data_IF_272383307160
#
_entry.id   IF_272383307160
#
_cell.length_a   1.000
_cell.length_b   1.000
_cell.length_c   1.000
_cell.angle_alpha   90.00
_cell.angle_beta   90.00
_cell.angle_gamma   90.00
#
_symmetry.space_group_name_H-M   'P 1'
#
loop_
_entity.id
_entity.type
_entity.pdbx_description
1 polymer ?
#
# COMPACT_ATOMS: atom_id res chain seq x y z
N UNK A 1 -57.31 -56.76 -11.12
CA UNK A 1 -55.75 -55.69 -9.90
C UNK A 1 -55.15 -55.29 -10.83
N UNK A 2 -54.33 -55.85 -11.47
CA UNK A 2 -53.13 -55.26 -12.49
C UNK A 2 -53.39 -53.77 -12.90
N UNK A 3 -54.67 -53.26 -13.69
CA UNK A 3 -54.69 -51.88 -13.88
C UNK A 3 -54.88 -51.10 -12.87
N UNK A 4 -55.14 -51.65 -11.45
CA UNK A 4 -55.42 -50.40 -10.28
C UNK A 4 -53.46 -49.90 -9.71
N UNK A 5 -53.00 -51.02 -9.97
CA UNK A 5 -51.77 -50.65 -9.56
C UNK A 5 -50.48 -50.06 -10.52
N UNK A 6 -51.22 -50.00 -12.21
CA UNK A 6 -50.30 -49.23 -13.08
C UNK A 6 -50.92 -47.94 -13.18
N UNK A 7 -52.16 -47.56 -12.75
CA UNK A 7 -52.33 -46.21 -12.63
C UNK A 7 -52.02 -45.03 -11.10
N UNK A 8 -51.73 -45.93 -10.01
CA UNK A 8 -50.77 -46.03 -9.43
C UNK A 8 -49.26 -45.21 -9.38
N UNK A 9 -48.57 -46.08 -10.31
CA UNK A 9 -47.27 -46.01 -10.38
C UNK A 9 -47.04 -44.82 -11.63
N UNK A 10 -48.19 -44.72 -12.97
CA UNK A 10 -48.55 -43.26 -13.31
C UNK A 10 -48.93 -42.20 -12.72
N UNK A 11 -49.44 -42.53 -11.64
CA UNK A 11 -49.60 -40.89 -11.20
C UNK A 11 -48.48 -40.30 -10.18
N UNK A 12 -47.96 -41.42 -9.46
CA UNK A 12 -46.24 -41.26 -8.88
C UNK A 12 -45.05 -40.70 -9.40
N UNK A 13 -45.18 -41.52 -11.18
CA UNK A 13 -44.04 -41.05 -12.02
C UNK A 13 -44.48 -39.45 -12.32
N UNK A 14 -45.73 -38.96 -12.89
CA UNK A 14 -46.34 -37.84 -13.20
C UNK A 14 -45.95 -36.48 -11.92
N UNK A 15 -46.02 -36.99 -10.60
CA UNK A 15 -45.94 -36.42 -9.68
C UNK A 15 -44.10 -35.58 -9.35
N UNK A 16 -43.31 -36.57 -9.88
CA UNK A 16 -42.21 -37.03 -9.91
C UNK A 16 -41.37 -36.18 -11.06
N UNK A 17 -41.96 -36.15 -11.91
CA UNK A 17 -41.44 -35.41 -13.22
C UNK A 17 -42.37 -33.37 -12.61
N UNK A 18 -43.06 -33.72 -12.52
CA UNK A 18 -43.93 -32.34 -12.02
C UNK A 18 -42.75 -31.56 -10.89
N UNK A 19 -42.65 -32.38 -10.05
CA UNK A 19 -41.63 -31.72 -8.91
C UNK A 19 -40.35 -31.59 -8.93
N UNK A 20 -39.90 -32.53 -10.13
CA UNK A 20 -38.39 -32.33 -10.83
C UNK A 20 -38.12 -30.87 -12.21
N UNK A 21 -39.73 -30.70 -12.97
CA UNK A 21 -39.25 -29.58 -14.02
C UNK A 21 -39.73 -28.30 -12.74
N UNK A 22 -40.47 -28.48 -11.61
CA UNK A 22 -40.36 -27.29 -10.56
C UNK A 22 -38.95 -26.69 -9.97
N UNK A 23 -38.16 -27.81 -10.04
CA UNK A 23 -37.08 -27.54 -9.33
C UNK A 23 -35.87 -26.88 -10.38
N UNK A 24 -36.25 -27.50 -11.47
CA UNK A 24 -35.58 -27.50 -12.84
C UNK A 24 -35.96 -25.56 -13.27
N UNK A 25 -36.98 -25.45 -12.86
CA UNK A 25 -37.85 -24.05 -13.07
C UNK A 25 -37.12 -22.77 -12.07
N UNK A 26 -36.99 -23.58 -10.68
CA UNK A 26 -36.09 -22.58 -9.76
C UNK A 26 -34.51 -22.35 -9.98
N UNK A 27 -34.24 -23.53 -10.43
CA UNK A 27 -32.61 -23.39 -10.37
C UNK A 27 -32.09 -22.41 -11.96
N UNK A 28 -32.84 -22.56 -13.27
CA UNK A 28 -33.14 -21.63 -14.35
C UNK A 28 -33.15 -20.08 -13.90
N UNK A 29 -33.91 -19.99 -12.41
CA UNK A 29 -34.16 -18.31 -11.95
C UNK A 29 -32.85 -18.08 -11.15
N UNK A 30 -32.17 -19.21 -10.79
CA UNK A 30 -31.05 -18.40 -9.95
C UNK A 30 -29.73 -18.99 -10.79
N UNK A 31 -29.91 -19.22 -11.80
CA UNK A 31 -28.86 -19.06 -12.86
C UNK A 31 -28.42 -17.67 -13.69
N UNK A 32 -28.66 -16.69 -13.38
CA UNK A 32 -27.87 -15.74 -13.80
C UNK A 32 -27.55 -14.82 -12.26
N UNK A 33 -26.75 -15.15 -11.29
CA UNK A 33 -25.65 -14.28 -10.86
C UNK A 33 -25.14 -13.73 -11.59
N UNK A 34 -25.08 -12.48 -11.71
CA UNK A 34 -23.85 -11.76 -12.24
C UNK A 34 -22.65 -12.11 -11.78
N UNK A 35 -21.52 -12.12 -12.58
CA UNK A 35 -20.22 -12.33 -12.48
C UNK A 35 -19.72 -11.86 -11.43
N UNK A 36 -19.67 -12.50 -9.75
CA UNK A 36 -19.81 -11.58 -8.61
C UNK A 36 -18.25 -10.99 -9.03
N UNK A 37 -18.42 -9.45 -9.44
CA UNK A 37 -17.21 -8.94 -9.97
C UNK A 37 -16.10 -8.65 -8.58
N UNK A 38 -15.11 -9.69 -8.72
CA UNK A 38 -13.83 -9.51 -7.42
C UNK A 38 -14.17 -8.26 -7.35
N UNK A 39 -14.32 -8.25 -5.59
CA UNK A 39 -14.23 -6.87 -5.11
C UNK A 39 -13.17 -6.05 -5.76
N UNK A 40 -13.61 -5.09 -6.43
CA UNK A 40 -11.89 -4.18 -6.82
C UNK A 40 -11.47 -3.83 -5.77
N UNK A 41 -10.06 -4.17 -5.79
CA UNK A 41 -9.38 -4.84 -4.15
C UNK A 41 -8.98 -3.29 -4.10
N UNK A 42 -9.13 -2.85 -2.56
CA UNK A 42 -9.42 -1.40 -1.97
C UNK A 42 -7.95 -0.88 -2.30
N UNK A 43 -7.82 -0.21 -3.19
CA UNK A 43 -7.08 0.41 -4.16
C UNK A 43 -5.98 1.52 -3.16
N UNK A 44 -5.80 0.81 -2.14
CA UNK A 44 -4.85 2.16 -1.28
C UNK A 44 -3.85 3.04 -1.79
N UNK A 45 -3.60 4.05 -1.36
CA UNK A 45 -3.00 5.09 -1.76
C UNK A 45 -1.07 4.59 -1.50
N UNK A 46 -0.31 4.89 -2.37
CA UNK A 46 0.89 3.98 -1.93
C UNK A 46 1.72 4.98 -1.08
N UNK A 47 1.52 6.39 -0.54
CA UNK A 47 1.37 6.95 0.30
C UNK A 47 1.14 6.35 1.48
N UNK A 48 0.01 5.92 2.05
CA UNK A 48 -0.65 5.07 2.93
C UNK A 48 -0.06 3.69 3.19
N UNK A 49 0.53 2.89 1.83
CA UNK A 49 1.12 1.71 1.93
C UNK A 49 2.24 2.08 2.68
N UNK A 50 3.22 3.14 2.05
CA UNK A 50 4.94 3.32 2.82
C UNK A 50 4.83 3.72 3.80
N UNK A 51 3.65 4.21 4.13
CA UNK A 51 4.17 4.87 5.75
C UNK A 51 3.86 3.51 6.55
N UNK A 52 3.16 2.49 6.51
CA UNK A 52 2.20 1.26 7.19
C UNK A 52 3.91 0.38 7.15
N UNK A 53 4.20 0.60 6.01
CA UNK A 53 5.56 -0.49 5.97
C UNK A 53 6.59 0.40 6.53
N UNK A 54 6.89 1.40 6.55
CA UNK A 54 7.88 2.56 7.62
C UNK A 54 7.58 2.25 9.05
N UNK A 55 6.60 2.26 9.30
CA UNK A 55 6.62 1.93 10.65
C UNK A 55 7.23 0.45 11.13
N UNK A 56 6.51 -0.27 10.38
CA UNK A 56 6.62 -1.61 10.76
C UNK A 56 8.13 -2.16 10.77
N UNK A 57 9.03 -1.31 9.85
CA UNK A 57 10.76 -1.73 9.87
C UNK A 57 10.89 -0.73 10.65
N UNK A 58 10.76 0.25 10.99
CA UNK A 58 11.89 1.33 11.89
C UNK A 58 11.24 1.45 13.66
N UNK A 59 9.38 1.65 13.56
CA UNK A 59 9.23 2.20 14.77
C UNK A 59 8.87 0.95 15.85
N UNK A 60 8.26 -0.13 15.10
CA UNK A 60 7.98 -1.03 16.27
C UNK A 60 9.13 -2.11 16.94
N UNK A 61 10.07 -2.07 16.17
CA UNK A 61 11.60 -2.90 17.00
C UNK A 61 13.06 -2.13 17.41
N UNK A 62 12.60 -0.64 16.56
CA UNK A 62 14.15 0.02 16.73
C UNK A 62 14.37 0.36 17.92
N UNK A 63 13.65 0.32 19.19
CA UNK A 63 13.89 1.28 20.31
C UNK A 63 14.31 2.52 19.87
N UNK A 64 14.09 3.51 18.95
CA UNK A 64 14.02 4.65 18.73
C UNK A 64 13.26 5.53 18.56
N UNK A 65 13.05 6.09 19.79
CA UNK A 65 11.64 6.88 20.39
C UNK A 65 11.33 7.76 19.21
N UNK A 66 11.79 8.19 18.58
CA UNK A 66 12.07 9.61 17.82
C UNK A 66 10.83 8.86 16.86
N UNK A 67 10.87 7.64 16.11
CA UNK A 67 10.22 7.12 15.20
C UNK A 67 8.03 7.15 15.85
N UNK A 68 8.31 7.36 16.87
CA UNK A 68 7.22 7.64 18.03
C UNK A 68 6.32 8.60 17.64
N UNK A 69 7.04 9.27 17.31
CA UNK A 69 6.58 11.19 17.17
C UNK A 69 6.51 11.58 15.72
N UNK A 70 6.99 10.56 14.49
CA UNK A 70 6.27 10.54 13.07
C UNK A 70 4.74 10.78 12.84
N UNK A 71 4.03 10.18 13.08
CA UNK A 71 3.03 9.88 13.05
C UNK A 71 1.72 11.60 12.94
N UNK A 72 2.58 12.44 14.07
CA UNK A 72 2.55 13.74 13.85
C UNK A 72 2.39 14.26 13.32
N UNK A 73 3.43 14.18 12.23
CA UNK A 73 4.40 15.47 11.04
C UNK A 73 3.39 14.35 9.89
N UNK A 74 2.74 13.38 9.76
CA UNK A 74 2.38 12.98 8.49
C UNK A 74 0.83 13.63 8.05
N UNK A 75 0.02 13.96 9.08
CA UNK A 75 -0.51 15.14 8.76
C UNK A 75 -0.88 16.57 8.20
N UNK A 76 -1.96 16.89 7.57
CA UNK A 76 -1.76 18.21 7.16
C UNK A 76 -1.74 19.42 7.60
N UNK A 77 -1.99 18.96 9.16
CA UNK A 77 -0.97 20.31 9.84
C UNK A 77 0.36 20.27 10.74
N UNK A 78 0.98 19.61 9.78
CA UNK A 78 2.35 19.65 10.03
C UNK A 78 3.52 20.58 9.46
N UNK A 79 4.21 21.43 9.22
CA UNK A 79 4.66 21.80 8.12
C UNK A 79 5.15 21.21 6.81
N UNK A 80 4.92 21.99 6.42
CA UNK A 80 5.97 21.75 4.71
C UNK A 80 7.07 20.47 4.48
N UNK A 81 8.00 21.58 5.23
CA UNK A 81 9.47 20.50 4.71
C UNK A 81 8.80 19.06 5.45
N UNK A 82 8.62 19.19 7.23
CA UNK A 82 8.64 18.15 7.85
C UNK A 82 7.52 17.01 6.97
N UNK A 83 6.28 16.99 6.29
CA UNK A 83 5.70 16.51 6.16
C UNK A 83 6.06 15.88 4.53
N UNK A 84 6.94 16.77 3.72
CA UNK A 84 7.48 16.02 2.33
C UNK A 84 8.48 15.33 2.55
N UNK A 85 9.08 15.49 3.69
CA UNK A 85 10.80 14.72 4.08
C UNK A 85 9.75 13.31 4.73
N UNK A 86 9.03 13.09 5.47
CA UNK A 86 8.15 12.33 6.16
C UNK A 86 7.92 11.19 4.89
N UNK A 87 7.30 11.89 3.83
CA UNK A 87 7.20 10.68 1.88
C UNK A 87 7.96 10.83 1.56
N UNK A 88 8.70 11.29 1.82
CA UNK A 88 10.55 11.40 0.74
C UNK A 88 11.02 9.86 1.74
N UNK A 89 11.03 9.83 2.85
CA UNK A 89 11.43 8.31 3.52
C UNK A 89 11.03 6.94 3.27
N UNK A 90 9.58 7.26 3.61
CA UNK A 90 8.86 6.22 3.55
C UNK A 90 8.64 5.55 2.28
N UNK A 91 8.51 6.77 1.20
CA UNK A 91 8.03 6.10 0.08
C UNK A 91 9.92 5.36 -0.52
N UNK A 92 10.98 5.98 -0.37
CA UNK A 92 12.07 5.51 -0.76
C UNK A 92 12.48 4.27 0.44
N UNK A 93 12.07 4.05 1.41
CA UNK A 93 11.95 2.72 1.86
C UNK A 93 11.56 1.99 1.43
N UNK A 94 10.09 2.09 0.78
CA UNK A 94 9.51 1.02 0.47
C UNK A 94 10.16 0.72 -1.05
N UNK A 95 10.46 2.19 -2.11
CA UNK A 95 10.77 1.61 -3.32
C UNK A 95 12.08 1.24 -3.06
N UNK A 96 13.08 1.20 -1.94
CA UNK A 96 14.03 0.18 -1.80
C UNK A 96 13.70 -1.63 -1.70
N UNK A 97 12.90 -1.76 -0.67
CA UNK A 97 12.43 -3.07 -0.17
C UNK A 97 11.51 -3.74 -1.99
N UNK A 98 11.16 -2.78 -2.60
CA UNK A 98 10.18 -3.66 -3.64
C UNK A 98 10.83 -3.33 -4.95
N UNK A 99 12.55 -2.25 -4.58
CA UNK A 99 13.16 -2.62 -6.03
C UNK A 99 12.89 -1.63 -7.24
N UNK A 100 11.54 -0.73 -6.83
CA UNK A 100 10.99 -0.02 -7.74
C UNK A 100 11.46 1.44 -8.51
N UNK A 101 12.12 1.60 -9.41
CA UNK A 101 12.22 3.14 -9.17
C UNK A 101 11.57 4.12 -9.87
N UNK A 102 9.86 3.45 -10.58
CA UNK A 102 9.28 4.99 -10.08
C UNK A 102 9.10 5.13 -8.66
N UNK A 103 8.77 4.28 -8.04
CA UNK A 103 8.43 5.10 -6.44
C UNK A 103 10.18 5.87 -6.01
N UNK A 104 11.30 5.55 -6.37
CA UNK A 104 12.24 6.23 -6.28
C UNK A 104 12.29 7.71 -6.59
N UNK A 105 11.66 7.94 -7.60
CA UNK A 105 11.21 8.80 -8.40
C UNK A 105 10.83 9.81 -7.65
N UNK A 106 9.43 9.68 -7.48
CA UNK A 106 8.64 10.42 -6.49
C UNK A 106 8.85 10.90 -4.97
N UNK A 107 9.71 9.72 -4.67
CA UNK A 107 9.86 9.94 -3.29
C UNK A 107 11.24 11.33 -3.31
N UNK A 108 11.80 11.13 -4.06
CA UNK A 108 12.95 12.44 -5.09
C UNK A 108 12.29 13.54 -5.14
N UNK A 109 10.97 13.37 -5.45
CA UNK A 109 10.46 14.78 -5.89
C UNK A 109 9.66 14.97 -4.47
N UNK A 110 9.18 14.43 -3.66
CA UNK A 110 8.97 15.20 -2.42
C UNK A 110 10.37 15.40 -1.60
N UNK A 111 11.09 14.81 -1.51
CA UNK A 111 12.82 15.31 -0.98
C UNK A 111 12.99 16.91 -1.65
N UNK A 112 13.06 16.70 -2.72
CA UNK A 112 13.22 18.12 -3.24
C UNK A 112 11.91 19.32 -2.92
N UNK A 113 11.14 19.46 -2.71
CA UNK A 113 10.28 20.27 -2.26
C UNK A 113 10.52 20.07 -0.83
N UNK A 114 10.95 19.24 0.23
CA UNK A 114 11.62 18.85 1.35
C UNK A 114 12.11 19.93 1.77
N UNK A 115 13.36 19.93 1.06
CA UNK A 115 15.13 20.82 0.71
C UNK A 115 14.02 22.58 0.39
N UNK A 116 13.25 22.43 -0.62
CA UNK A 116 13.10 24.13 -0.92
C UNK A 116 12.30 25.15 0.71
N UNK A 117 10.89 23.70 1.18
CA UNK A 117 10.96 24.25 2.41
C UNK A 117 11.16 24.45 3.28
N UNK A 118 12.66 23.78 3.64
CA UNK A 118 13.30 23.83 4.65
C UNK A 118 14.24 24.95 4.14
N UNK A 119 14.84 25.24 3.08
CA UNK A 119 15.46 26.66 3.12
C UNK A 119 14.63 28.02 3.72
N UNK A 120 13.59 27.86 3.05
CA UNK A 120 12.50 29.09 3.49
C UNK A 120 12.56 29.18 5.36
N UNK A 121 12.80 27.54 5.95
CA UNK A 121 12.29 27.89 7.25
C UNK A 121 13.88 28.30 8.19
N UNK A 122 14.99 28.06 6.91
CA UNK A 122 16.08 28.11 7.80
C UNK A 122 16.45 29.41 7.77
N UNK A 123 15.68 30.15 7.01
CA UNK A 123 16.04 31.48 6.21
C UNK A 123 15.19 32.66 7.56
N UNK A 124 13.98 32.00 8.02
CA UNK A 124 13.64 32.12 9.01
C UNK A 124 14.05 32.31 10.53
N UNK A 125 14.11 33.34 11.58
CA UNK A 125 14.72 33.01 13.04
C UNK A 125 13.56 32.57 13.58
N UNK A 126 12.30 32.89 13.45
CA UNK A 126 11.49 32.10 14.00
C UNK A 126 10.82 30.32 14.00
N UNK A 127 11.41 30.36 12.38
CA UNK A 127 10.58 29.10 12.30
C UNK A 127 12.18 28.30 12.24
N UNK A 128 13.34 28.50 12.35
CA UNK A 128 14.60 27.99 12.16
C UNK A 128 14.13 27.24 13.58
N UNK A 129 13.72 27.65 14.63
CA UNK A 129 13.71 27.18 16.33
C UNK A 129 12.66 25.89 16.35
N UNK A 130 11.80 25.56 15.49
CA UNK A 130 11.34 24.58 15.32
C UNK A 130 11.95 22.78 15.70
N UNK A 131 11.17 22.60 16.72
CA UNK A 131 11.35 21.02 16.46
C UNK A 131 11.01 20.26 14.65
N UNK A 132 10.25 20.99 14.16
CA UNK A 132 9.91 20.47 12.67
C UNK A 132 11.09 20.70 11.82
N UNK A 133 11.98 21.47 12.05
CA UNK A 133 13.09 21.45 11.20
C UNK A 133 14.46 20.56 11.68
N UNK A 134 14.37 19.81 13.11
CA UNK A 134 14.96 18.91 13.47
C UNK A 134 15.00 17.92 12.97
N UNK A 135 13.09 17.86 13.24
CA UNK A 135 12.68 16.02 12.30
C UNK A 135 12.90 15.98 10.66
N UNK A 136 13.00 17.09 10.01
CA UNK A 136 13.23 17.92 8.69
C UNK A 136 15.09 16.79 8.26
N UNK A 137 15.94 17.89 9.00
CA UNK A 137 16.98 17.32 8.82
C UNK A 137 17.65 15.51 9.14
N UNK A 138 16.84 15.16 9.96
CA UNK A 138 17.03 13.63 10.67
C UNK A 138 16.35 12.90 9.87
N UNK A 139 15.26 13.20 9.05
CA UNK A 139 14.50 12.40 8.20
C UNK A 139 15.74 12.31 6.64
N UNK A 140 15.78 13.85 6.10
CA UNK A 140 17.07 13.45 5.05
C UNK A 140 18.32 12.91 5.53
N UNK A 141 18.50 12.76 6.40
CA UNK A 141 20.14 12.23 6.32
C UNK A 141 19.70 10.32 6.41
N UNK A 142 18.22 9.95 6.77
CA UNK A 142 17.40 8.25 6.32
C UNK A 142 18.02 8.11 5.27
N UNK A 143 16.96 9.56 4.33
CA UNK A 143 16.59 9.12 2.79
C UNK A 143 18.18 9.63 2.22
N UNK A 144 19.25 9.49 2.22
CA UNK A 144 20.32 9.95 1.89
C UNK A 144 21.02 9.06 2.15
N UNK A 145 21.02 8.16 3.23
CA UNK A 145 21.68 6.82 3.50
C UNK A 145 20.96 5.78 2.72
N UNK A 146 20.05 5.63 2.63
CA UNK A 146 18.99 5.01 2.08
C UNK A 146 19.10 5.16 0.43
N UNK A 147 19.35 6.26 -0.28
CA UNK A 147 20.06 6.07 -1.77
C UNK A 147 21.35 6.28 -2.19
N UNK A 148 22.07 6.71 -0.87
CA UNK A 148 23.59 5.93 -0.84
C UNK A 148 23.85 4.58 -1.05
N UNK A 149 23.31 3.85 -0.19
CA UNK A 149 23.14 1.95 -0.53
C UNK A 149 22.95 1.63 -2.02
N UNK A 150 22.04 2.52 -2.19
CA UNK A 150 21.88 2.01 -4.06
C UNK A 150 23.18 1.95 -4.89
N UNK A 151 24.08 3.43 -4.84
CA UNK A 151 25.11 3.45 -5.66
C UNK A 151 26.13 2.65 -5.51
N UNK A 152 26.54 2.45 -4.26
CA UNK A 152 27.78 1.61 -3.73
C UNK A 152 27.48 0.30 -4.24
N UNK A 153 26.64 -0.51 -4.73
CA UNK A 153 27.02 -1.57 -4.98
C UNK A 153 27.36 -1.71 -6.53
N UNK A 154 27.36 -0.49 -7.24
CA UNK A 154 27.74 -0.34 -8.85
C UNK A 154 29.11 0.04 -8.99
N UNK A 155 29.70 0.29 -7.98
CA UNK A 155 30.81 0.89 -7.59
C UNK A 155 31.74 -0.29 -7.85
N UNK A 156 31.52 -1.17 -7.05
CA UNK A 156 32.67 -2.36 -6.77
C UNK A 156 33.13 -3.12 -8.42
N UNK A 157 31.66 -3.30 -9.35
CA UNK A 157 31.45 -4.27 -10.05
C UNK A 157 33.02 -3.64 -11.41
N UNK A 158 33.05 -2.65 -11.06
CA UNK A 158 34.06 -1.64 -12.54
C UNK A 158 35.80 -2.14 -11.99
N UNK A 159 36.05 -2.45 -10.76
CA UNK A 159 37.40 -2.39 -10.41
C UNK A 159 38.04 -4.13 -10.45
N UNK A 160 36.77 -5.18 -11.26
CA UNK A 160 37.10 -6.62 -10.82
C UNK A 160 37.13 -6.96 -12.65
N UNK A 161 37.20 -5.69 -13.64
CA UNK A 161 37.78 -5.98 -14.91
C UNK A 161 38.67 -5.74 -15.76
N UNK A 162 40.08 -5.82 -14.66
CA UNK A 162 41.34 -5.09 -15.14
C UNK A 162 42.24 -6.03 -14.15
N UNK A 163 42.15 -6.99 -14.32
CA UNK A 163 43.29 -8.33 -13.56
C UNK A 163 43.51 -9.04 -14.84
#
# INVERSE_FOLDING_TARGET
MLRMQNNQVEKKVQARVEKVLKTRRRERFTGRTPIASIPQGVHIPVEVLSWNQFCSDYAMDSGITFFNILPRYYTDSAPTCCREAVHAVTLASLARKLRESELMARARQHYSKAIAALNIALNDPVLTAEDSVLVTLLLFSLFEVSFALRLFPLRISRVSLLI
#
